data_IF_466083367411
#
_entry.id   IF_466083367411
#
_cell.length_a   1.000
_cell.length_b   1.000
_cell.length_c   1.000
_cell.angle_alpha   90.00
_cell.angle_beta   90.00
_cell.angle_gamma   90.00
#
_symmetry.space_group_name_H-M   'P 1'
#
loop_
_entity.id
_entity.type
_entity.pdbx_description
1 polymer ?
#
# COMPACT_ATOMS: atom_id res chain seq x y z
N UNK A 1 -4.76 -11.34 11.21
CA UNK A 1 -4.72 -12.82 12.08
C UNK A 1 -3.06 -12.95 12.22
N UNK A 2 -2.31 -12.11 11.72
CA UNK A 2 -0.55 -12.23 12.18
C UNK A 2 -0.44 -12.67 13.51
N UNK A 3 -1.07 -12.93 14.94
CA UNK A 3 -0.67 -13.52 15.82
C UNK A 3 -0.84 -14.85 16.07
N UNK A 4 -2.03 -15.58 14.68
CA UNK A 4 -2.46 -16.78 14.72
C UNK A 4 -1.98 -17.82 13.76
N UNK A 5 -0.61 -17.28 13.39
CA UNK A 5 0.87 -17.91 12.90
C UNK A 5 2.19 -17.98 13.31
N UNK A 6 1.58 -16.50 14.11
CA UNK A 6 3.18 -15.91 15.00
C UNK A 6 3.98 -15.44 14.29
N UNK A 7 3.45 -14.45 13.67
CA UNK A 7 4.33 -13.46 13.22
C UNK A 7 4.32 -12.01 13.98
N UNK A 8 5.42 -11.21 13.83
CA UNK A 8 5.14 -10.02 14.04
C UNK A 8 4.03 -9.18 12.98
N UNK A 9 4.22 -9.05 12.19
CA UNK A 9 3.33 -8.23 11.05
C UNK A 9 2.91 -9.30 10.01
N UNK A 10 1.84 -9.14 9.46
CA UNK A 10 1.48 -9.26 8.20
C UNK A 10 1.22 -7.87 6.91
N UNK A 11 2.34 -7.73 6.38
CA UNK A 11 2.74 -6.51 5.58
C UNK A 11 2.56 -6.48 4.20
N UNK A 12 0.97 -5.77 3.64
CA UNK A 12 0.88 -5.67 2.06
C UNK A 12 1.31 -3.94 1.83
N UNK A 13 1.95 -3.90 0.67
CA UNK A 13 2.04 -2.46 -0.14
C UNK A 13 1.12 -1.83 -0.27
N UNK A 14 1.34 -0.63 -0.58
CA UNK A 14 0.27 0.30 -0.94
C UNK A 14 0.35 0.60 -2.18
N UNK A 15 -1.33 -0.12 -3.04
CA UNK A 15 -1.45 -0.12 -4.51
C UNK A 15 -2.80 0.41 -4.96
N UNK A 16 -3.32 0.57 -6.51
CA UNK A 16 -4.17 0.79 -6.27
C UNK A 16 -5.57 0.14 -5.94
N UNK A 17 -5.71 -0.25 -5.34
CA UNK A 17 -6.66 -0.76 -4.11
C UNK A 17 -6.68 -0.15 -2.88
N UNK A 18 -5.27 -0.07 -2.41
CA UNK A 18 -5.43 0.60 -1.35
C UNK A 18 -5.61 2.19 -1.57
N UNK A 19 -5.61 2.71 -2.54
CA UNK A 19 -6.12 4.10 -2.94
C UNK A 19 -7.60 4.25 -3.30
N UNK A 20 -8.05 3.34 -3.95
CA UNK A 20 -9.76 3.18 -4.14
C UNK A 20 -10.17 3.20 -2.98
N UNK A 21 -9.55 2.27 -2.06
CA UNK A 21 -10.11 2.40 -0.49
C UNK A 21 -10.04 3.36 0.58
N UNK A 22 -9.18 4.48 0.12
CA UNK A 22 -9.28 5.59 1.16
C UNK A 22 -9.88 6.56 -0.24
N UNK A 23 -10.37 6.68 -1.13
CA UNK A 23 -11.58 7.25 -1.88
C UNK A 23 -12.91 6.59 -1.00
N UNK A 24 -12.89 5.48 -1.34
CA UNK A 24 -14.49 4.83 -0.85
C UNK A 24 -14.89 4.84 0.72
N UNK A 25 -13.65 5.65 1.24
CA UNK A 25 -13.82 5.47 2.69
C UNK A 25 -13.96 7.01 3.31
N UNK A 26 -14.31 7.46 2.38
CA UNK A 26 -14.95 9.54 2.40
C UNK A 26 -13.12 10.30 2.43
N UNK A 27 -12.14 9.95 2.21
CA UNK A 27 -10.69 10.58 2.39
C UNK A 27 -11.03 11.29 1.74
N UNK A 28 -10.46 12.89 2.19
CA UNK A 28 -10.66 13.97 1.27
C UNK A 28 -9.64 14.06 0.05
N UNK A 29 -10.20 14.25 -1.47
CA UNK A 29 -9.58 13.91 -2.71
C UNK A 29 -7.95 14.49 -2.72
N UNK A 30 -7.86 15.66 -1.95
CA UNK A 30 -6.38 16.02 -2.12
C UNK A 30 -5.42 15.26 -0.98
N UNK A 31 -5.65 14.78 -0.06
CA UNK A 31 -5.04 14.03 0.71
C UNK A 31 -4.70 12.59 0.10
N UNK A 32 -5.68 11.85 -0.89
CA UNK A 32 -5.50 10.74 -1.46
C UNK A 32 -4.82 10.92 -2.53
N UNK A 33 -4.68 12.09 -3.24
CA UNK A 33 -3.87 12.37 -3.92
C UNK A 33 -2.25 12.42 -3.83
N UNK A 34 -2.29 13.16 -2.73
CA UNK A 34 -0.88 13.21 -1.94
C UNK A 34 -0.10 11.71 -1.62
N UNK A 35 -1.15 10.96 -0.96
CA UNK A 35 -0.62 9.45 -0.69
C UNK A 35 0.13 8.61 -1.65
N UNK A 36 -0.71 9.18 -2.75
CA UNK A 36 -0.81 7.98 -4.17
C UNK A 36 0.89 8.54 -4.90
N UNK A 37 0.52 10.31 -4.55
CA UNK A 37 2.36 10.82 -5.25
C UNK A 37 3.49 10.45 -4.48
N UNK A 38 3.08 10.83 -3.34
CA UNK A 38 4.30 10.15 -2.38
C UNK A 38 5.08 8.76 -2.33
N UNK A 39 3.72 7.96 -2.35
CA UNK A 39 3.86 6.49 -2.61
C UNK A 39 4.69 5.90 -3.52
N UNK A 40 4.41 6.97 -5.15
CA UNK A 40 5.28 6.79 -5.94
C UNK A 40 6.58 7.17 -6.16
N UNK A 41 6.24 8.49 -5.83
CA UNK A 41 8.13 9.31 -5.35
C UNK A 41 8.97 8.32 -4.26
N UNK A 42 8.75 7.62 -3.66
CA UNK A 42 9.45 6.93 -2.66
C UNK A 42 9.62 5.48 -2.97
N UNK A 43 9.37 4.96 -4.35
CA UNK A 43 9.07 3.30 -4.50
C UNK A 43 8.43 2.67 -3.92
N UNK A 44 7.26 3.17 -2.88
CA UNK A 44 6.37 2.06 -2.02
C UNK A 44 5.46 1.69 -2.98
N UNK A 45 5.12 2.31 -4.19
CA UNK A 45 3.21 2.11 -4.31
C UNK A 45 3.67 0.84 -5.55
N UNK A 46 2.97 -0.48 -5.00
CA UNK A 46 3.38 -1.66 -5.66
C UNK A 46 2.63 -1.46 -7.48
N UNK A 47 2.70 -2.29 -7.80
CA UNK A 47 2.65 -2.00 -9.40
C UNK A 47 2.32 -3.81 -9.51
N UNK A 48 1.79 -4.33 -10.89
CA UNK A 48 2.53 -5.70 -12.17
C UNK A 48 4.12 -5.72 -12.23
N UNK A 49 4.43 -4.54 -12.41
CA UNK A 49 5.61 -4.29 -13.33
C UNK A 49 6.76 -3.96 -11.97
N UNK A 50 6.37 -3.89 -10.73
CA UNK A 50 7.50 -4.19 -9.96
C UNK A 50 7.95 -5.10 -9.59
N UNK A 51 9.45 -5.57 -9.55
CA UNK A 51 9.82 -6.83 -8.98
C UNK A 51 9.59 -6.95 -7.58
N UNK A 52 9.36 -8.10 -7.36
CA UNK A 52 9.35 -8.97 -6.13
C UNK A 52 10.40 -8.29 -4.95
N UNK A 53 10.49 -8.04 -4.10
CA UNK A 53 11.19 -7.92 -3.21
C UNK A 53 11.95 -9.74 -3.09
N UNK A 54 13.14 -9.32 -2.55
CA UNK A 54 13.76 -10.47 -2.17
C UNK A 54 13.79 -11.01 -0.61
N UNK A 55 13.10 -12.18 -0.80
CA UNK A 55 12.46 -12.34 0.93
C UNK A 55 13.67 -13.03 1.29
N UNK A 56 13.59 -13.73 2.41
CA UNK A 56 13.94 -14.83 3.36
C UNK A 56 13.56 -16.19 3.68
#
# INVERSE_FOLDING_TARGET
>A
MAPEYGATCGFFPIDAETIKYLRATGRDKARVDLVEAYAKAQGMFRTSDTPDPVFT
#
